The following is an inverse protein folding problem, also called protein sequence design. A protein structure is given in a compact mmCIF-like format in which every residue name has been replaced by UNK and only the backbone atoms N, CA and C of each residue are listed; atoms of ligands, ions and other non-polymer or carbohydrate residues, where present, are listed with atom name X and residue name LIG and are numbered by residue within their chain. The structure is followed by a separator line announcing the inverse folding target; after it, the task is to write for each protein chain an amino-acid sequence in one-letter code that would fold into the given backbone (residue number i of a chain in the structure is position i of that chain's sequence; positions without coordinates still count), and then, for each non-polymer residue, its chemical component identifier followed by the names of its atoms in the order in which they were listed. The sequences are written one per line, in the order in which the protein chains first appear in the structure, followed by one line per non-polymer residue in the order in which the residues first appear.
data_IF_915174517475
#
_entry.id   IF_915174517475
#
_cell.length_a   1.000
_cell.length_b   1.000
_cell.length_c   1.000
_cell.angle_alpha   90.00
_cell.angle_beta   90.00
_cell.angle_gamma   90.00
#
_symmetry.space_group_name_H-M   'P 1'
#
loop_
_entity.id
_entity.type
_entity.pdbx_description
1 polymer ?
#
# COMPACT_ATOMS: atom_id res chain seq x y z
N UNK A 1 12.91 -44.69 29.28
CA UNK A 1 12.33 -44.60 28.57
C UNK A 1 12.43 -46.47 28.57
N UNK A 2 11.34 -47.18 28.44
CA UNK A 2 11.77 -48.51 28.54
C UNK A 2 11.40 -49.38 26.98
N UNK A 3 11.22 -48.33 26.21
CA UNK A 3 11.24 -49.89 24.63
C UNK A 3 11.75 -48.68 23.19
N UNK A 4 12.38 -49.11 22.48
CA UNK A 4 13.03 -48.02 21.09
C UNK A 4 11.39 -47.25 20.90
N UNK A 5 10.48 -48.18 20.41
CA UNK A 5 9.66 -47.79 19.67
C UNK A 5 8.80 -46.69 20.58
N UNK A 6 9.10 -46.40 21.98
CA UNK A 6 8.20 -45.50 23.07
C UNK A 6 9.49 -44.24 22.92
N UNK A 7 10.57 -44.19 22.52
CA UNK A 7 11.67 -43.10 22.36
C UNK A 7 11.35 -43.11 20.76
N UNK A 8 10.92 -43.38 20.17
CA UNK A 8 10.51 -43.02 18.56
C UNK A 8 9.27 -41.48 18.85
N UNK A 9 8.06 -42.66 19.53
CA UNK A 9 6.77 -42.18 19.78
C UNK A 9 7.04 -40.51 20.74
N UNK A 10 7.67 -40.72 21.46
CA UNK A 10 8.10 -39.25 22.23
C UNK A 10 8.37 -37.87 21.54
N UNK A 11 9.97 -38.88 20.52
CA UNK A 11 10.31 -37.57 19.71
C UNK A 11 9.16 -37.15 18.73
N UNK A 12 8.42 -37.94 18.03
CA UNK A 12 7.45 -37.60 17.01
C UNK A 12 6.26 -36.73 17.95
N UNK A 13 5.59 -37.15 18.89
CA UNK A 13 4.70 -36.28 19.90
C UNK A 13 5.48 -35.16 20.68
N UNK A 14 6.53 -34.88 20.61
CA UNK A 14 7.60 -33.51 21.46
C UNK A 14 8.18 -33.13 20.25
N UNK A 15 8.05 -33.18 19.06
CA UNK A 15 9.09 -32.50 18.15
C UNK A 15 9.10 -31.38 18.24
N UNK A 16 7.87 -30.93 18.06
CA UNK A 16 8.22 -28.98 18.31
C UNK A 16 8.86 -28.76 19.18
N UNK A 17 8.85 -28.75 20.22
CA UNK A 17 9.84 -28.45 21.54
C UNK A 17 11.16 -28.54 20.89
N UNK A 18 11.45 -29.52 21.21
CA UNK A 18 12.98 -29.97 20.49
C UNK A 18 13.44 -29.18 19.13
N UNK A 19 12.34 -29.26 18.32
CA UNK A 19 12.57 -27.71 16.91
C UNK A 19 13.04 -26.73 17.54
N UNK A 20 11.99 -26.16 18.76
CA UNK A 20 12.35 -24.67 19.39
C UNK A 20 13.58 -24.80 20.14
N UNK A 21 14.16 -25.56 20.34
CA UNK A 21 15.46 -25.49 20.97
C UNK A 21 15.52 -26.00 22.30
N UNK A 22 14.21 -26.46 22.96
CA UNK A 22 14.13 -27.08 24.56
C UNK A 22 15.27 -28.33 24.40
N UNK A 23 15.50 -28.43 25.76
CA UNK A 23 16.37 -29.25 26.16
C UNK A 23 15.98 -31.06 25.96
N UNK A 24 16.52 -31.67 24.77
CA UNK A 24 16.07 -33.35 24.91
C UNK A 24 16.43 -33.91 26.05
N UNK A 25 15.95 -35.15 26.62
CA UNK A 25 16.03 -35.65 27.53
C UNK A 25 17.60 -36.53 26.90
N UNK A 26 17.92 -36.96 28.32
CA UNK A 26 19.59 -37.72 27.99
C UNK A 26 19.67 -39.00 27.76
N UNK A 27 18.40 -39.83 27.79
CA UNK A 27 17.66 -41.09 27.75
C UNK A 27 17.38 -40.90 25.31
N UNK A 28 17.17 -40.21 24.76
CA UNK A 28 17.07 -39.75 23.58
C UNK A 28 18.56 -39.08 23.16
N UNK A 29 19.13 -38.33 23.62
CA UNK A 29 20.05 -37.80 23.49
C UNK A 29 21.34 -39.21 22.94
N UNK A 30 21.44 -40.07 23.83
CA UNK A 30 22.12 -41.64 23.76
C UNK A 30 22.05 -42.28 22.90
N UNK A 31 21.11 -42.43 22.25
CA UNK A 31 20.93 -43.28 20.82
C UNK A 31 20.30 -42.09 19.80
N UNK A 32 22.09 -42.40 18.90
CA UNK A 32 22.86 -41.66 17.79
C UNK A 32 21.48 -41.38 16.54
N UNK A 33 20.50 -42.31 15.99
CA UNK A 33 19.61 -42.38 15.52
C UNK A 33 18.55 -40.94 15.84
N UNK A 34 18.45 -41.27 17.17
CA UNK A 34 17.58 -40.13 17.60
C UNK A 34 17.80 -38.69 17.48
N UNK A 35 18.92 -38.66 18.33
CA UNK A 35 20.27 -37.32 18.25
C UNK A 35 20.07 -36.48 16.72
N UNK A 36 20.26 -37.61 15.59
CA UNK A 36 20.36 -37.31 14.15
C UNK A 36 19.11 -37.10 13.74
N UNK A 37 18.36 -37.15 14.25
CA UNK A 37 16.70 -36.96 13.67
C UNK A 37 16.27 -36.04 14.11
N UNK A 38 16.57 -35.68 15.60
CA UNK A 38 16.44 -34.35 16.18
C UNK A 38 17.25 -33.35 15.62
N UNK A 39 18.00 -33.46 15.32
CA UNK A 39 19.29 -32.28 14.63
C UNK A 39 19.11 -31.73 13.53
N UNK A 40 18.38 -33.12 12.69
CA UNK A 40 18.16 -32.71 11.23
C UNK A 40 16.44 -32.32 11.53
N UNK A 41 15.52 -32.33 12.23
CA UNK A 41 14.31 -31.85 11.86
C UNK A 41 14.50 -29.99 12.69
N UNK A 42 16.04 -29.97 13.45
CA UNK A 42 16.17 -28.25 13.90
C UNK A 42 16.35 -27.78 12.44
N UNK A 43 17.62 -28.31 11.56
CA UNK A 43 18.13 -27.65 10.75
C UNK A 43 17.16 -27.32 9.43
N UNK A 44 16.00 -28.40 9.12
CA UNK A 44 15.08 -28.11 8.21
C UNK A 44 14.34 -26.87 8.72
N UNK A 45 14.01 -27.10 10.16
CA UNK A 45 12.57 -25.86 10.53
C UNK A 45 13.24 -24.61 10.52
N UNK A 46 14.39 -24.25 11.00
CA UNK A 46 15.31 -23.08 11.16
C UNK A 46 14.83 -22.55 9.57
N UNK A 47 15.63 -23.15 8.59
CA UNK A 47 15.33 -23.07 6.94
C UNK A 47 14.40 -22.68 6.81
N UNK A 48 13.34 -23.44 7.00
CA UNK A 48 12.11 -23.19 6.63
C UNK A 48 11.46 -21.92 7.38
N UNK A 49 11.32 -21.74 8.90
CA UNK A 49 11.70 -20.21 9.76
C UNK A 49 12.14 -19.01 9.17
N UNK A 50 13.29 -19.34 8.87
CA UNK A 50 14.24 -18.04 7.77
C UNK A 50 13.66 -17.71 6.74
N UNK A 51 13.31 -18.98 6.04
CA UNK A 51 13.10 -18.80 4.87
C UNK A 51 11.19 -17.58 4.73
N UNK A 52 10.38 -18.63 5.52
CA UNK A 52 9.28 -16.99 5.85
C UNK A 52 9.31 -16.34 6.10
N UNK A 53 10.47 -16.30 6.70
CA UNK A 53 10.01 -14.82 7.07
C UNK A 53 11.04 -14.00 6.50
N UNK A 54 11.99 -14.08 5.02
CA UNK A 54 12.31 -13.12 4.10
C UNK A 54 11.40 -13.11 2.96
N UNK A 55 10.51 -14.03 2.85
CA UNK A 55 9.18 -14.07 2.20
C UNK A 55 8.34 -12.75 2.63
N UNK A 56 7.67 -13.44 3.80
CA UNK A 56 6.98 -12.19 4.07
C UNK A 56 7.14 -10.68 4.12
N UNK A 57 9.09 -10.98 4.58
CA UNK A 57 9.50 -9.22 4.20
C UNK A 57 9.12 -9.13 3.00
N UNK A 58 10.02 -9.69 1.96
CA UNK A 58 10.03 -9.10 0.93
C UNK A 58 8.49 -9.08 0.26
N UNK A 59 7.78 -9.37 0.74
CA UNK A 59 5.90 -9.66 0.43
C UNK A 59 5.63 -8.18 0.67
N UNK A 60 5.92 -7.61 2.51
CA UNK A 60 5.64 -6.70 2.69
C UNK A 60 6.60 -5.68 1.99
N UNK A 61 7.50 -5.66 1.55
CA UNK A 61 8.64 -4.18 0.68
C UNK A 61 7.60 -4.70 -0.33
N UNK A 62 6.79 -5.34 -1.72
CA UNK A 62 6.68 -5.31 -2.31
C UNK A 62 5.32 -4.53 -2.48
N UNK A 63 4.64 -4.52 -1.25
CA UNK A 63 3.34 -4.45 -1.15
C UNK A 63 3.38 -2.54 -1.48
N UNK A 64 4.50 -2.28 -0.23
CA UNK A 64 4.55 -0.66 0.24
C UNK A 64 5.17 -0.30 -1.48
N UNK A 65 5.70 -0.18 -1.96
CA UNK A 65 6.39 -0.41 -3.43
C UNK A 65 4.95 -0.15 -4.52
N UNK A 66 4.64 -0.96 -4.30
CA UNK A 66 3.16 -0.86 -4.99
C UNK A 66 2.59 0.03 -4.89
N UNK A 67 2.10 0.17 -3.73
CA UNK A 67 1.46 1.51 -3.16
C UNK A 67 1.58 2.73 -3.06
N UNK A 68 2.98 2.64 -2.81
CA UNK A 68 3.61 4.17 -3.32
C UNK A 68 3.72 4.24 -4.93
N UNK A 69 3.86 3.38 -5.73
CA UNK A 69 3.68 3.55 -7.12
C UNK A 69 2.30 3.96 -7.90
N UNK A 70 1.44 3.34 -7.28
CA UNK A 70 -0.31 3.56 -7.32
C UNK A 70 -0.59 5.24 -6.85
N UNK A 71 -0.12 5.71 -5.40
CA UNK A 71 -0.72 7.13 -4.87
C UNK A 71 -0.04 7.94 -6.03
N UNK A 72 1.50 7.88 -6.50
CA UNK A 72 1.96 8.95 -7.55
C UNK A 72 1.35 9.18 -8.73
N UNK A 73 0.67 7.56 -9.39
CA UNK A 73 0.07 7.69 -10.49
C UNK A 73 -1.55 8.30 -10.37
N UNK A 74 -2.01 8.03 -9.42
CA UNK A 74 -3.29 8.13 -9.20
C UNK A 74 -2.98 10.19 -8.55
N UNK A 75 -2.37 10.69 -7.95
CA UNK A 75 -1.89 11.98 -7.42
C UNK A 75 -1.49 12.54 -8.83
N UNK A 76 -0.95 12.26 -10.15
CA UNK A 76 -0.32 12.50 -11.03
C UNK A 76 -1.36 12.69 -11.73
N UNK A 77 -2.69 11.69 -12.06
CA UNK A 77 -3.96 12.02 -12.93
C UNK A 77 -4.75 12.85 -12.10
N UNK A 78 -4.92 12.72 -11.06
CA UNK A 78 -5.77 13.75 -10.19
C UNK A 78 -4.99 15.30 -10.56
N UNK A 79 -3.95 15.55 -10.91
CA UNK A 79 -3.25 16.97 -10.86
C UNK A 79 -3.31 17.42 -12.05
N UNK A 80 -3.62 16.59 -12.88
CA UNK A 80 -3.57 16.97 -14.77
C UNK A 80 -5.05 17.00 -14.76
N UNK A 81 -6.26 16.32 -14.20
CA UNK A 81 -7.37 16.69 -14.53
C UNK A 81 -7.69 17.84 -13.85
N UNK A 82 -7.75 18.46 -12.85
CA UNK A 82 -7.63 19.35 -11.46
C UNK A 82 -7.32 20.35 -12.04
N UNK A 83 -5.71 20.43 -12.71
CA UNK A 83 -4.92 21.68 -13.39
C UNK A 83 -5.65 21.76 -14.94
N UNK A 84 -6.42 20.81 -15.46
CA UNK A 84 -7.39 21.20 -16.80
C UNK A 84 -7.84 21.91 -16.47
N UNK A 85 -9.30 21.63 -15.83
CA UNK A 85 -10.49 22.13 -14.98
C UNK A 85 -10.44 23.64 -14.70
N UNK A 86 -9.41 23.65 -13.76
CA UNK A 86 -8.86 25.19 -13.46
C UNK A 86 -8.48 25.62 -14.56
N UNK A 87 -7.78 25.78 -15.37
CA UNK A 87 -7.36 26.34 -16.68
C UNK A 87 -8.58 27.02 -17.90
N UNK A 88 -9.44 25.57 -17.68
CA UNK A 88 -10.65 25.95 -18.50
C UNK A 88 -11.64 26.87 -18.11
N UNK A 89 -11.45 26.90 -16.43
CA UNK A 89 -12.54 27.47 -15.63
C UNK A 89 -11.89 28.81 -16.17
N UNK A 90 -10.12 29.43 -15.66
CA UNK A 90 -9.49 31.00 -15.20
C UNK A 90 -10.11 31.68 -16.97
N UNK A 91 -9.37 30.88 -17.77
CA UNK A 91 -9.59 30.84 -19.29
C UNK A 91 -11.54 31.55 -19.57
N UNK A 92 -11.85 30.66 -19.18
CA UNK A 92 -13.46 31.35 -18.98
C UNK A 92 -13.86 31.98 -18.37
N UNK A 93 -13.28 32.34 -17.26
CA UNK A 93 -13.39 33.88 -16.23
C UNK A 93 -12.71 34.77 -17.27
N UNK A 94 -11.53 35.08 -17.54
CA UNK A 94 -10.83 36.02 -18.32
C UNK A 94 -11.15 36.48 -19.55
N UNK A 95 -11.93 35.63 -20.62
CA UNK A 95 -13.18 35.61 -21.48
C UNK A 95 -14.29 36.26 -21.19
N UNK A 96 -14.58 35.97 -20.14
CA UNK A 96 -15.93 36.53 -19.60
C UNK A 96 -15.88 38.23 -19.09
N UNK A 97 -14.16 38.31 -18.43
CA UNK A 97 -13.97 39.76 -18.05
C UNK A 97 -13.62 40.52 -19.23
N UNK A 98 -13.05 40.08 -19.99
CA UNK A 98 -13.13 40.98 -21.99
C UNK A 98 -13.85 41.34 -22.13
N UNK A 99 -14.97 40.04 -22.29
CA UNK A 99 -16.01 40.94 -22.77
C UNK A 99 -17.12 41.86 -22.19
N UNK A 100 -16.43 41.32 -20.86
CA UNK A 100 -17.78 42.59 -19.92
C UNK A 100 -16.64 44.00 -20.29
N UNK A 101 -15.91 44.29 -20.33
CA UNK A 101 -15.08 44.88 -20.80
C UNK A 101 -15.23 45.57 -22.06
N UNK A 102 -15.65 44.85 -22.63
CA UNK A 102 -16.19 45.52 -24.48
C UNK A 102 -17.60 45.68 -24.76
N UNK A 103 -18.07 45.96 -23.06
CA UNK A 103 -19.55 45.85 -23.03
C UNK A 103 -20.47 45.22 -23.13
N UNK A 104 -20.21 44.34 -23.72
CA UNK A 104 -21.49 43.28 -23.95
C UNK A 104 -22.40 42.78 -22.40
N UNK A 105 -23.18 42.58 -22.51
CA UNK A 105 -24.82 42.17 -21.26
C UNK A 105 -24.13 41.39 -20.50
N UNK A 106 -24.16 41.12 -19.43
CA UNK A 106 -23.94 39.65 -18.63
C UNK A 106 -25.08 38.50 -19.08
N UNK A 107 -26.03 38.79 -19.68
CA UNK A 107 -26.66 37.79 -19.87
C UNK A 107 -25.89 37.03 -21.22
N UNK A 108 -25.58 38.12 -22.17
CA UNK A 108 -24.82 37.28 -23.55
C UNK A 108 -23.72 36.59 -23.07
N UNK A 109 -23.11 37.51 -21.90
CA UNK A 109 -21.49 36.84 -21.56
C UNK A 109 -22.05 35.27 -21.07
N UNK A 110 -22.87 35.26 -19.90
CA UNK A 110 -23.40 34.15 -19.42
C UNK A 110 -23.40 32.94 -20.39
N UNK A 111 -24.18 33.15 -21.65
CA UNK A 111 -24.44 32.50 -22.29
C UNK A 111 -23.52 31.46 -23.35
N UNK A 112 -22.55 32.41 -23.49
CA UNK A 112 -21.40 32.40 -24.45
C UNK A 112 -20.26 31.86 -23.66
N UNK A 113 -19.72 32.30 -22.17
CA UNK A 113 -19.44 31.72 -21.26
C UNK A 113 -19.24 29.98 -20.56
N UNK A 114 -20.89 30.29 -20.62
CA UNK A 114 -21.58 28.85 -19.76
C UNK A 114 -21.19 29.40 -17.87
N UNK A 115 -21.29 30.66 -17.73
CA UNK A 115 -21.26 31.36 -16.47
C UNK A 115 -21.96 31.53 -15.82
N UNK A 116 -22.62 31.37 -14.39
CA UNK A 116 -23.65 31.77 -14.05
C UNK A 116 -23.61 33.26 -13.98
N UNK A 117 -24.59 34.05 -13.94
CA UNK A 117 -24.22 35.86 -14.03
C UNK A 117 -24.28 36.23 -12.49
N UNK A 118 -24.52 35.57 -11.40
CA UNK A 118 -23.66 35.32 -10.24
C UNK A 118 -22.28 35.38 -10.05
N UNK A 119 -21.18 34.12 -11.00
CA UNK A 119 -19.69 34.18 -11.18
C UNK A 119 -19.19 35.20 -12.26
N UNK A 120 -20.23 36.00 -12.78
CA UNK A 120 -19.97 37.18 -13.86
C UNK A 120 -19.46 38.66 -12.73
N UNK A 121 -20.87 38.40 -12.33
CA UNK A 121 -21.21 39.69 -11.15
C UNK A 121 -19.70 39.70 -10.11
N UNK A 122 -19.23 38.93 -9.76
CA UNK A 122 -17.67 38.95 -9.03
C UNK A 122 -16.71 39.26 -9.85
N UNK A 123 -16.64 39.17 -11.33
CA UNK A 123 -15.53 39.47 -12.49
C UNK A 123 -15.77 40.51 -13.06
N UNK A 124 -16.72 41.23 -12.41
CA UNK A 124 -17.27 42.89 -13.18
C UNK A 124 -16.26 44.03 -12.24
N UNK A 125 -15.45 44.97 -12.87
CA UNK A 125 -15.07 46.13 -12.40
C UNK A 125 -16.18 47.12 -11.54
N UNK A 126 -15.75 47.09 -10.42
CA UNK A 126 -17.08 48.24 -9.93
C UNK A 126 -17.81 49.37 -10.93
N UNK A 127 -18.98 49.67 -10.55
CA UNK A 127 -19.97 50.23 -11.93
C UNK A 127 -18.93 51.87 -11.52
N UNK A 128 -18.38 51.77 -12.68
CA UNK A 128 -18.04 53.73 -12.07
C UNK A 128 -19.01 54.28 -12.22
N UNK A 129 -19.66 55.09 -11.38
CA UNK A 129 -20.82 56.23 -11.59
C UNK A 129 -20.39 57.60 -11.87
#
# INVERSE_FOLDING_TARGET
MRSRLGKWLHVLRFAEHYVAGEPVPDDLREEEELAMAIEEARRVNADDRLRALLEDRDKAERARLTDLAVARLEGREEGREEGREEGHLEERRDLARKMLLEGLSPTTVARITRLSVEDLAALAPPENP
#
